data_IF_158789638182
#
_entry.id   IF_158789638182
#
_cell.length_a   1.000
_cell.length_b   1.000
_cell.length_c   1.000
_cell.angle_alpha   90.00
_cell.angle_beta   90.00
_cell.angle_gamma   90.00
#
_symmetry.space_group_name_H-M   'P 1'
#
loop_
_entity.id
_entity.type
_entity.pdbx_description
1 polymer ?
#
# COMPACT_ATOMS: atom_id res chain seq x y z
N UNK A 1 -21.46 11.38 6.99
CA UNK A 1 -21.50 10.79 5.87
C UNK A 1 -20.29 10.33 6.29
N UNK A 2 -20.10 8.65 5.89
CA UNK A 2 -18.82 8.08 5.74
C UNK A 2 -17.69 8.42 4.90
N UNK A 3 -16.89 8.75 5.29
CA UNK A 3 -15.95 9.15 4.23
C UNK A 3 -15.23 7.64 3.72
N UNK A 4 -14.68 7.65 2.46
CA UNK A 4 -13.95 6.54 1.11
C UNK A 4 -12.86 6.78 2.03
N UNK A 5 -11.94 5.23 2.32
CA UNK A 5 -10.36 4.96 2.34
C UNK A 5 -10.64 4.15 1.11
N UNK A 6 -9.71 4.26 0.41
CA UNK A 6 -9.06 3.84 -1.10
C UNK A 6 -8.50 2.57 -0.40
N UNK A 7 -8.29 1.83 -1.03
CA UNK A 7 -7.59 0.28 -0.79
C UNK A 7 -6.67 0.29 -1.99
N UNK A 8 -5.20 0.58 -1.31
CA UNK A 8 -4.14 0.21 -3.10
C UNK A 8 -3.35 -1.35 -2.28
N UNK A 9 -3.93 -2.17 -3.68
CA UNK A 9 -3.31 -3.64 -3.27
C UNK A 9 -1.69 -3.85 -3.69
N UNK A 10 -0.56 -3.85 -2.99
CA UNK A 10 0.49 -4.33 -3.26
C UNK A 10 0.73 -5.95 -3.79
N UNK A 11 0.07 -6.46 -3.17
CA UNK A 11 0.23 -7.78 -3.63
C UNK A 11 0.90 -8.32 -4.74
N UNK A 12 1.09 -8.11 -6.13
CA UNK A 12 1.53 -8.24 -7.30
C UNK A 12 2.90 -7.83 -7.34
N UNK A 13 3.38 -6.64 -6.28
CA UNK A 13 4.69 -5.98 -6.33
C UNK A 13 5.59 -6.24 -4.73
N UNK A 14 4.99 -5.79 -3.86
CA UNK A 14 5.50 -5.48 -2.19
C UNK A 14 5.44 -7.48 -2.19
N UNK A 15 4.13 -7.57 -2.13
CA UNK A 15 3.84 -8.87 -1.92
C UNK A 15 4.81 -10.14 -2.34
N UNK A 16 5.15 -10.25 -3.99
CA UNK A 16 6.03 -10.97 -4.45
C UNK A 16 7.70 -10.98 -3.98
N UNK A 17 7.75 -9.79 -3.67
CA UNK A 17 9.38 -9.82 -2.58
C UNK A 17 9.41 -10.83 -1.86
N UNK A 18 8.52 -11.43 -1.48
CA UNK A 18 8.51 -12.81 -0.25
C UNK A 18 9.55 -13.77 -1.38
N UNK A 19 10.56 -14.60 -0.70
CA UNK A 19 11.52 -15.71 -1.59
C UNK A 19 10.44 -16.87 -1.88
N UNK A 20 10.32 -16.77 -2.96
CA UNK A 20 9.67 -18.13 -3.38
C UNK A 20 8.41 -17.85 -4.34
N UNK A 21 7.87 -16.84 -3.98
CA UNK A 21 6.86 -16.18 -3.67
C UNK A 21 6.27 -16.06 -5.82
N UNK A 22 7.53 -15.84 -6.50
CA UNK A 22 7.07 -15.02 -7.42
C UNK A 22 6.36 -15.81 -8.54
N UNK A 23 5.20 -14.80 -8.94
CA UNK A 23 3.82 -15.13 -10.08
C UNK A 23 4.62 -15.38 -11.25
N UNK A 24 4.41 -15.73 -12.51
CA UNK A 24 4.26 -15.83 -13.83
C UNK A 24 3.27 -14.39 -14.57
N UNK A 25 3.44 -14.18 -15.43
CA UNK A 25 2.23 -13.05 -16.05
C UNK A 25 1.25 -13.11 -16.15
N UNK A 26 0.60 -14.68 -16.78
CA UNK A 26 -0.40 -15.23 -16.66
C UNK A 26 -1.13 -15.13 -15.05
N UNK A 27 -0.17 -15.93 -13.92
CA UNK A 27 -1.01 -16.29 -12.74
C UNK A 27 -1.15 -14.35 -12.10
N UNK A 28 -0.18 -13.39 -12.36
CA UNK A 28 -0.10 -12.40 -12.09
C UNK A 28 -2.07 -11.68 -12.32
N UNK A 29 -2.17 -11.91 -13.63
CA UNK A 29 -3.25 -11.40 -14.59
C UNK A 29 -4.63 -12.14 -13.46
N UNK A 30 -4.30 -13.63 -13.73
CA UNK A 30 -5.74 -13.99 -12.60
C UNK A 30 -5.70 -13.43 -11.24
N UNK A 31 -4.83 -13.16 -10.60
CA UNK A 31 -4.77 -12.32 -9.06
C UNK A 31 -5.62 -10.93 -9.32
N UNK A 32 -4.79 -10.18 -10.41
CA UNK A 32 -5.37 -8.89 -10.60
C UNK A 32 -7.15 -8.75 -10.96
N UNK A 33 -7.49 -9.46 -12.00
CA UNK A 33 -9.15 -9.77 -11.75
C UNK A 33 -9.67 -10.20 -10.77
N UNK A 34 -8.86 -11.14 -10.13
CA UNK A 34 -9.89 -11.06 -8.51
C UNK A 34 -9.70 -9.61 -7.75
N UNK A 35 -8.77 -9.01 -7.71
CA UNK A 35 -8.55 -7.92 -6.64
C UNK A 35 -9.56 -6.60 -7.12
N UNK A 36 -9.67 -6.73 -9.03
CA UNK A 36 -11.07 -6.01 -9.60
C UNK A 36 -12.08 -6.17 -8.71
N UNK A 37 -12.37 -7.69 -8.93
CA UNK A 37 -13.69 -8.33 -8.56
C UNK A 37 -13.93 -8.05 -7.31
N UNK A 38 -13.03 -8.02 -6.42
CA UNK A 38 -12.99 -7.82 -4.70
C UNK A 38 -13.53 -5.99 -4.26
N UNK A 39 -12.89 -5.43 -5.82
CA UNK A 39 -13.41 -3.95 -5.27
C UNK A 39 -12.35 -3.17 -5.12
N UNK A 40 -10.96 -3.51 -4.96
CA UNK A 40 -9.33 -2.52 -4.47
C UNK A 40 -9.84 -1.24 -5.80
N UNK A 41 -9.43 -0.43 -5.13
CA UNK A 41 -9.36 0.88 -6.04
C UNK A 41 -8.03 1.03 -7.04
N UNK A 42 -6.45 0.40 -6.06
CA UNK A 42 -5.66 0.72 -7.02
C UNK A 42 -5.08 -1.11 -6.97
N UNK A 43 -4.53 -1.33 -7.90
CA UNK A 43 -3.39 -2.10 -7.92
C UNK A 43 -1.68 -1.96 -8.11
N UNK A 44 -1.09 -2.04 -7.43
CA UNK A 44 0.30 -1.64 -7.88
C UNK A 44 0.73 -3.19 -8.46
N UNK A 45 0.58 -2.86 -10.10
CA UNK A 45 1.03 -4.26 -10.69
C UNK A 45 2.87 -5.13 -10.77
N UNK A 46 3.74 -4.09 -10.37
CA UNK A 46 4.56 -4.27 -10.72
C UNK A 46 5.66 -3.42 -10.60
N UNK A 47 7.40 -3.64 -10.62
CA UNK A 47 8.21 -2.53 -10.85
C UNK A 47 9.20 -2.60 -11.98
N UNK A 48 8.30 -2.27 -13.16
CA UNK A 48 9.26 -2.26 -14.53
C UNK A 48 10.31 -2.22 -15.03
N UNK A 49 11.45 -1.52 -14.39
CA UNK A 49 12.82 -1.12 -14.85
C UNK A 49 13.60 -2.31 -14.26
N UNK A 50 12.83 -3.41 -13.23
CA UNK A 50 13.47 -4.12 -12.51
C UNK A 50 13.92 -5.50 -13.76
N UNK A 51 12.65 -5.97 -14.46
CA UNK A 51 13.16 -7.06 -15.24
C UNK A 51 12.38 -7.00 -16.71
N UNK A 52 12.44 -7.31 -18.00
CA UNK A 52 11.42 -7.82 -19.25
C UNK A 52 10.12 -8.30 -19.00
N UNK A 53 10.17 -9.30 -17.87
CA UNK A 53 9.16 -9.93 -17.07
C UNK A 53 8.09 -9.01 -16.65
N UNK A 54 8.91 -7.98 -15.65
CA UNK A 54 7.95 -7.49 -14.91
C UNK A 54 7.46 -5.77 -15.68
N UNK A 55 8.34 -5.61 -16.63
CA UNK A 55 7.70 -4.84 -17.64
C UNK A 55 6.46 -5.31 -18.40
N UNK A 56 6.43 -6.57 -19.08
CA UNK A 56 5.53 -7.37 -19.78
C UNK A 56 4.20 -7.56 -18.41
N UNK A 57 4.45 -7.88 -17.12
CA UNK A 57 3.50 -8.17 -16.36
C UNK A 57 2.48 -6.88 -16.19
N UNK A 58 2.94 -6.03 -16.34
CA UNK A 58 3.11 -4.49 -15.72
C UNK A 58 1.77 -4.31 -16.73
N UNK A 59 2.30 -4.64 -18.43
CA UNK A 59 1.61 -3.57 -19.75
C UNK A 59 0.77 -4.97 -19.74
N UNK A 60 0.74 -6.35 -19.78
CA UNK A 60 -0.82 -7.31 -19.28
C UNK A 60 -1.80 -7.03 -18.78
N UNK A 61 -1.30 -6.84 -17.25
CA UNK A 61 -2.37 -6.72 -16.56
C UNK A 61 -3.09 -5.15 -16.50
N UNK A 62 -2.47 -4.24 -17.50
CA UNK A 62 -3.08 -2.89 -17.72
C UNK A 62 -4.01 -3.52 -19.00
N UNK A 63 -3.95 -4.31 -19.67
CA UNK A 63 -4.82 -4.54 -20.96
C UNK A 63 -6.27 -5.98 -19.89
N UNK A 64 -5.89 -6.07 -19.42
CA UNK A 64 -6.33 -7.40 -18.69
C UNK A 64 -7.80 -6.94 -17.65
N UNK A 65 -7.66 -5.88 -16.71
CA UNK A 65 -8.53 -5.19 -15.77
C UNK A 65 -8.61 -3.28 -16.07
N UNK A 66 -10.16 -2.86 -16.02
CA UNK A 66 -10.22 -1.52 -16.37
C UNK A 66 -10.99 -0.81 -15.11
N UNK A 67 -11.81 -1.32 -14.70
CA UNK A 67 -11.64 -0.44 -13.34
C UNK A 67 -10.75 0.20 -12.02
N UNK A 68 -9.80 -0.82 -11.58
CA UNK A 68 -9.00 0.02 -10.83
C UNK A 68 -8.04 0.70 -11.71
N UNK A 69 -7.25 1.94 -10.74
CA UNK A 69 -5.88 2.45 -10.89
C UNK A 69 -4.99 1.10 -11.20
N UNK A 70 -4.13 1.49 -11.96
CA UNK A 70 -2.67 0.73 -12.20
C UNK A 70 -1.58 1.55 -12.26
N UNK A 71 -1.07 0.97 -10.87
CA UNK A 71 0.10 1.68 -10.22
C UNK A 71 1.55 0.72 -11.01
N UNK A 72 2.65 1.63 -11.54
CA UNK A 72 3.55 1.11 -11.50
C UNK A 72 4.62 2.31 -10.15
N UNK A 73 5.72 0.84 -9.50
CA UNK A 73 6.28 1.95 -8.68
C UNK A 73 7.98 1.91 -9.47
N UNK A 74 7.91 3.10 -9.29
CA UNK A 74 9.66 3.90 -9.90
C UNK A 74 10.35 4.27 -8.52
N UNK A 75 12.06 4.57 -8.48
CA UNK A 75 12.43 5.34 -7.72
C UNK A 75 12.24 6.61 -8.54
N UNK A 76 13.18 7.44 -7.56
CA UNK A 76 12.81 9.06 -7.99
C UNK A 76 14.20 9.13 -9.06
N UNK A 77 13.61 8.54 -9.99
CA UNK A 77 14.47 8.09 -11.53
C UNK A 77 14.39 8.59 -12.55
N UNK A 78 14.55 9.46 -13.50
CA UNK A 78 13.52 9.71 -14.65
C UNK A 78 13.27 8.51 -15.52
N UNK A 79 14.64 7.58 -15.38
CA UNK A 79 14.09 6.71 -16.57
C UNK A 79 13.39 5.37 -15.61
N UNK A 80 13.21 5.26 -14.83
CA UNK A 80 12.42 4.24 -14.26
C UNK A 80 10.91 4.89 -14.46
N UNK A 81 11.00 6.14 -14.31
CA UNK A 81 9.76 6.76 -14.72
C UNK A 81 9.24 6.67 -16.02
N UNK A 82 9.83 7.06 -17.11
CA UNK A 82 9.83 6.36 -18.40
C UNK A 82 9.49 4.71 -18.71
N UNK A 83 10.24 3.95 -18.40
CA UNK A 83 9.57 2.28 -18.11
C UNK A 83 8.33 2.24 -17.46
N UNK A 84 8.34 2.79 -16.64
CA UNK A 84 6.80 2.69 -15.72
C UNK A 84 5.77 2.99 -17.07
N UNK A 85 5.73 4.78 -17.30
CA UNK A 85 4.68 5.21 -18.08
C UNK A 85 4.58 4.27 -19.61
N UNK A 86 5.54 4.35 -20.05
CA UNK A 86 5.55 2.55 -21.42
C UNK A 86 4.79 1.74 -20.94
N UNK A 87 5.00 1.00 -20.07
CA UNK A 87 3.97 -0.46 -19.15
C UNK A 87 2.83 0.11 -18.88
N UNK A 88 2.03 1.47 -18.50
CA UNK A 88 1.08 1.46 -18.23
C UNK A 88 0.84 2.06 -19.10
N UNK A 89 1.01 2.20 -20.27
CA UNK A 89 0.40 2.71 -21.77
C UNK A 89 -1.00 2.91 -21.98
N UNK A 90 -1.37 1.47 -21.89
CA UNK A 90 -3.01 0.19 -22.28
C UNK A 90 -3.82 0.72 -20.97
N UNK A 91 -3.48 0.85 -20.07
CA UNK A 91 -4.49 0.93 -18.34
C UNK A 91 -5.11 2.45 -18.44
N UNK A 92 -6.46 1.93 -18.18
CA UNK A 92 -7.40 3.08 -18.67
C UNK A 92 -7.08 4.04 -17.95
N UNK A 93 -6.94 3.83 -16.13
CA UNK A 93 -6.76 4.27 -15.51
C UNK A 93 -5.22 4.31 -14.63
N UNK A 94 -4.56 5.13 -14.67
CA UNK A 94 -2.83 4.81 -14.16
C UNK A 94 -2.36 5.44 -13.52
N UNK A 95 -1.17 5.20 -12.35
CA UNK A 95 -0.59 5.59 -11.12
C UNK A 95 0.75 5.27 -11.62
N UNK A 96 1.65 7.11 -11.69
CA UNK A 96 2.78 6.27 -11.26
C UNK A 96 3.36 6.32 -9.59
N UNK A 97 3.44 5.42 -8.86
CA UNK A 97 4.25 5.58 -7.98
C UNK A 97 5.48 5.89 -7.66
N UNK A 98 6.46 7.08 -7.40
CA UNK A 98 7.71 7.34 -7.58
C UNK A 98 8.18 7.97 -5.88
N UNK A 99 9.26 7.86 -5.93
CA UNK A 99 9.61 8.44 -4.34
C UNK A 99 11.19 8.35 -4.23
N UNK A 100 11.51 8.72 -2.43
CA UNK A 100 13.08 8.33 -2.17
C UNK A 100 13.15 8.53 -1.12
N UNK A 101 14.02 8.10 -0.19
CA UNK A 101 14.53 7.81 1.32
C UNK A 101 14.71 9.40 1.96
N UNK A 102 13.49 9.36 2.99
CA UNK A 102 13.74 10.41 3.77
C UNK A 102 14.41 10.30 4.70
N UNK A 103 14.67 9.37 5.83
CA UNK A 103 15.41 9.23 7.00
C UNK A 103 16.67 9.75 6.70
N UNK A 104 17.06 10.21 8.52
CA UNK A 104 18.93 10.58 8.03
C UNK A 104 19.65 9.44 7.49
N UNK A 105 18.89 8.01 7.96
CA UNK A 105 19.97 6.50 7.42
C UNK A 105 20.13 6.64 6.29
N UNK A 106 18.82 6.68 5.58
CA UNK A 106 18.41 7.25 4.31
C UNK A 106 19.30 8.57 3.52
N UNK A 107 19.32 9.26 3.68
CA UNK A 107 19.55 10.19 3.17
C UNK A 107 21.32 10.28 3.75
N UNK A 108 21.50 10.35 4.61
CA UNK A 108 23.77 10.40 5.10
C UNK A 108 23.93 9.19 4.77
N UNK A 109 23.34 7.73 4.61
CA UNK A 109 24.14 6.50 4.68
C UNK A 109 24.01 6.00 3.32
N UNK A 110 22.45 5.67 2.79
CA UNK A 110 22.45 4.59 1.66
C UNK A 110 22.87 6.05 0.20
N UNK A 111 22.47 7.03 0.52
CA UNK A 111 21.72 7.72 -0.58
C UNK A 111 23.02 9.01 -0.79
N UNK A 112 23.81 9.00 0.25
CA UNK A 112 25.09 9.73 0.11
C UNK A 112 25.18 11.36 0.26
N UNK A 113 24.22 12.09 0.38
CA UNK A 113 23.24 12.78 0.30
C UNK A 113 22.56 14.39 1.50
N UNK A 114 22.52 15.48 0.98
CA UNK A 114 22.07 16.08 1.62
C UNK A 114 20.03 16.05 1.93
N UNK A 115 19.70 16.58 2.71
CA UNK A 115 18.01 16.81 2.69
C UNK A 115 17.63 18.11 1.77
N UNK A 116 18.10 18.98 1.38
CA UNK A 116 18.05 19.99 0.69
C UNK A 116 18.18 19.03 -1.19
N UNK A 117 18.89 18.25 -1.26
CA UNK A 117 18.99 17.57 -2.49
C UNK A 117 18.13 16.40 -2.38
N UNK A 118 18.12 15.84 -1.49
CA UNK A 118 16.80 14.88 -1.51
C UNK A 118 15.71 15.35 -1.90
N UNK A 119 15.19 16.80 -1.47
CA UNK A 119 13.91 17.24 -1.43
C UNK A 119 13.97 17.71 -2.78
N UNK A 120 14.90 18.27 -3.23
CA UNK A 120 15.24 19.00 -5.19
C UNK A 120 14.77 17.76 -5.90
N UNK A 121 15.46 16.13 -5.52
CA UNK A 121 15.43 15.62 -6.43
C UNK A 121 13.65 14.82 -6.06
N UNK A 122 13.09 14.41 -5.02
CA UNK A 122 11.37 14.36 -4.98
C UNK A 122 10.58 15.18 -5.90
N UNK A 123 10.98 16.39 -5.69
CA UNK A 123 10.30 17.79 -6.21
C UNK A 123 10.39 17.19 -8.24
N UNK A 124 12.12 17.24 -8.56
CA UNK A 124 11.99 16.88 -10.15
C UNK A 124 11.05 15.37 -10.26
N UNK A 125 11.61 14.57 -9.41
CA UNK A 125 10.80 13.39 -9.94
C UNK A 125 9.17 13.32 -10.09
N UNK A 126 8.45 13.74 -9.10
CA UNK A 126 7.23 14.39 -8.88
C UNK A 126 6.42 15.05 -10.55
N UNK A 127 6.97 16.12 -11.03
CA UNK A 127 7.05 16.92 -12.19
C UNK A 127 7.13 15.74 -12.84
N UNK A 128 8.42 14.96 -13.31
CA UNK A 128 8.48 14.66 -14.04
C UNK A 128 7.60 13.23 -14.88
N UNK A 129 7.41 12.89 -13.31
CA UNK A 129 6.18 11.93 -13.37
C UNK A 129 4.82 12.43 -13.95
N UNK A 130 4.47 13.31 -13.57
CA UNK A 130 3.22 14.25 -13.77
C UNK A 130 2.83 14.67 -15.21
N UNK A 131 4.40 14.69 -15.96
CA UNK A 131 4.47 14.81 -17.83
C UNK A 131 3.95 13.43 -18.26
N UNK A 132 3.54 12.42 -17.82
CA UNK A 132 3.20 11.26 -18.46
C UNK A 132 1.93 10.63 -18.07
N UNK A 133 1.22 11.24 -16.57
CA UNK A 133 0.32 10.78 -15.72
C UNK A 133 -0.56 11.59 -14.83
N UNK A 134 -1.87 11.87 -14.83
CA UNK A 134 -2.31 13.14 -13.94
C UNK A 134 -2.44 12.39 -12.77
N UNK A 135 -2.35 11.28 -12.20
CA UNK A 135 -2.31 10.35 -10.53
C UNK A 135 -0.53 9.87 -10.56
N UNK A 136 -0.03 11.10 -9.53
CA UNK A 136 0.92 10.75 -9.12
C UNK A 136 0.86 10.11 -7.38
N UNK A 137 1.65 9.38 -6.93
CA UNK A 137 1.93 8.95 -5.94
C UNK A 137 3.59 9.25 -5.57
N UNK A 138 3.63 9.94 -4.47
CA UNK A 138 5.18 9.95 -3.63
C UNK A 138 4.97 9.10 -2.46
N UNK A 139 5.99 8.65 -2.42
CA UNK A 139 6.44 7.37 -1.24
C UNK A 139 7.21 8.17 -0.51
N UNK A 140 7.08 8.65 0.63
CA UNK A 140 8.48 8.97 1.27
C UNK A 140 9.02 8.07 2.34
N UNK A 141 10.08 6.65 1.28
CA UNK A 141 10.76 5.74 1.92
C UNK A 141 11.44 6.22 3.28
N UNK A 142 10.90 5.37 4.19
CA UNK A 142 11.55 5.30 5.01
C UNK A 142 11.20 6.66 6.54
N UNK A 143 9.87 7.15 6.43
CA UNK A 143 9.31 7.70 6.78
C UNK A 143 8.86 8.03 8.36
N UNK A 144 8.82 6.37 8.78
CA UNK A 144 8.75 5.92 10.16
C UNK A 144 9.56 6.78 10.79
N UNK A 145 10.96 7.02 10.25
CA UNK A 145 12.55 7.09 11.01
C UNK A 145 12.51 8.89 10.85
N UNK A 146 11.88 9.27 10.05
CA UNK A 146 11.93 10.99 9.86
C UNK A 146 11.69 11.48 10.33
N UNK A 147 12.47 12.99 10.64
CA UNK A 147 12.44 14.01 11.40
C UNK A 147 10.50 14.40 11.05
N UNK A 148 10.10 14.60 11.57
CA UNK A 148 8.46 15.01 11.24
C UNK A 148 8.53 16.46 10.65
N UNK A 149 9.39 17.46 10.84
CA UNK A 149 9.67 18.77 10.33
C UNK A 149 9.92 18.65 9.18
N UNK A 150 11.08 18.20 8.66
CA UNK A 150 11.67 17.67 7.74
C UNK A 150 10.91 16.75 6.77
N UNK A 151 10.04 15.62 7.23
CA UNK A 151 8.77 14.80 6.33
C UNK A 151 7.84 15.59 5.57
N UNK A 152 7.22 17.19 6.66
CA UNK A 152 6.12 17.58 6.44
C UNK A 152 6.84 19.06 4.93
N UNK A 153 8.01 19.06 5.40
CA UNK A 153 8.66 20.45 4.26
C UNK A 153 8.78 19.44 2.93
N UNK A 154 8.84 17.73 3.17
CA UNK A 154 9.16 17.00 2.04
C UNK A 154 7.74 16.85 1.25
N UNK A 155 6.63 16.40 2.12
CA UNK A 155 5.32 16.50 1.81
C UNK A 155 4.58 17.30 0.94
N UNK A 156 5.25 18.33 1.68
CA UNK A 156 4.57 19.76 0.93
C UNK A 156 4.98 20.24 -0.14
N UNK A 157 6.07 19.91 -0.63
CA UNK A 157 6.98 20.40 -2.00
C UNK A 157 6.52 19.40 -2.92
N UNK A 158 6.54 17.32 -2.59
CA UNK A 158 5.80 16.92 -3.53
C UNK A 158 4.19 17.06 -4.30
N UNK A 159 3.63 17.91 -3.08
CA UNK A 159 2.17 18.06 -3.35
C UNK A 159 2.01 18.96 -4.09
N UNK A 160 2.85 20.25 -3.86
CA UNK A 160 3.04 21.42 -4.86
C UNK A 160 4.05 21.03 -6.02
N UNK A 161 4.53 20.22 -6.11
CA UNK A 161 5.23 19.59 -7.59
C UNK A 161 3.99 18.93 -8.23
N UNK A 162 2.62 18.60 -7.87
CA UNK A 162 1.27 17.18 -8.62
C UNK A 162 1.56 16.28 -7.94
N UNK A 163 1.76 15.71 -6.81
CA UNK A 163 1.53 14.68 -6.47
C UNK A 163 -0.04 14.53 -6.04
N UNK A 164 -0.85 13.66 -6.10
CA UNK A 164 -2.10 13.80 -6.05
C UNK A 164 -2.33 12.69 -4.62
N UNK A 165 -1.19 11.78 -4.40
CA UNK A 165 -1.26 10.96 -2.65
C UNK A 165 0.49 10.89 -2.09
N UNK A 166 0.33 11.09 -1.31
CA UNK A 166 1.56 10.83 -0.58
C UNK A 166 1.41 10.12 0.79
N UNK A 167 2.28 8.63 0.49
CA UNK A 167 2.74 7.79 1.16
C UNK A 167 3.61 7.93 1.97
N UNK A 168 3.07 7.61 3.71
CA UNK A 168 3.83 7.55 4.47
C UNK A 168 4.57 6.05 5.30
N UNK A 169 5.90 5.61 4.57
CA UNK A 169 5.70 4.13 4.77
C UNK A 169 6.52 4.02 6.29
N UNK A 170 6.09 2.96 7.61
CA UNK A 170 6.98 2.55 8.54
C UNK A 170 7.86 1.35 7.78
N UNK A 171 8.76 1.79 6.88
CA UNK A 171 9.47 0.93 6.08
C UNK A 171 10.36 -0.18 6.81
N UNK A 172 10.32 0.22 8.45
CA UNK A 172 11.37 -1.11 8.99
C UNK A 172 9.92 -1.89 9.77
N UNK A 173 9.05 -1.47 10.14
CA UNK A 173 8.05 -1.49 10.71
C UNK A 173 7.61 -1.91 12.11
N UNK A 174 9.09 -0.49 12.87
CA UNK A 174 9.52 -0.61 14.43
C UNK A 174 8.07 0.35 15.05
N UNK A 175 7.91 0.97 14.06
CA UNK A 175 6.90 2.01 14.67
C UNK A 175 5.65 1.07 15.37
N UNK A 176 5.56 2.57 16.38
CA UNK A 176 4.15 2.12 17.31
C UNK A 176 3.07 2.48 17.15
N UNK A 177 1.36 1.97 17.60
CA UNK A 177 0.46 2.36 16.32
C UNK A 177 0.25 4.37 16.98
N UNK A 178 0.75 4.23 18.35
CA UNK A 178 0.54 6.04 19.10
C UNK A 178 1.85 6.84 18.42
N UNK A 179 2.95 6.18 17.75
CA UNK A 179 3.34 7.17 17.17
C UNK A 179 3.37 7.06 15.70
N UNK A 180 3.21 6.48 15.25
CA UNK A 180 2.96 6.28 13.39
C UNK A 180 1.23 7.07 13.47
N UNK A 181 0.11 6.95 14.06
CA UNK A 181 -1.05 7.66 14.32
C UNK A 181 -0.47 9.21 14.28
N UNK A 182 0.30 9.64 15.51
CA UNK A 182 1.15 10.47 15.73
C UNK A 182 1.58 11.63 14.39
N UNK A 183 2.71 10.87 13.45
CA UNK A 183 2.91 11.27 12.91
C UNK A 183 1.85 11.85 11.57
N UNK A 184 1.17 10.78 11.41
CA UNK A 184 0.07 11.17 10.21
C UNK A 184 -0.60 12.60 10.63
N UNK A 185 -1.00 12.52 12.09
CA UNK A 185 -1.98 14.07 12.47
C UNK A 185 -1.14 14.93 12.69
N UNK A 186 0.69 14.66 12.43
CA UNK A 186 1.44 15.93 12.63
C UNK A 186 1.45 16.48 11.32
N UNK A 187 1.28 15.69 9.96
CA UNK A 187 1.20 16.07 8.61
C UNK A 187 0.03 16.89 8.24
N UNK A 188 -1.31 16.29 9.02
CA UNK A 188 -2.66 17.06 8.32
C UNK A 188 -2.30 18.17 9.13
N UNK A 189 -1.75 18.55 10.35
CA UNK A 189 -1.87 19.73 10.84
C UNK A 189 -0.91 20.98 10.35
N UNK A 190 0.49 20.33 9.91
CA UNK A 190 1.57 20.91 9.35
C UNK A 190 1.32 21.28 8.05
N UNK A 191 0.95 20.59 7.35
CA UNK A 191 1.08 20.65 5.53
C UNK A 191 0.26 21.68 4.76
N UNK A 192 0.67 22.63 4.41
CA UNK A 192 -0.37 23.88 4.30
C UNK A 192 -1.49 23.10 3.19
N UNK A 193 -0.88 22.62 2.56
CA UNK A 193 -1.67 21.96 1.31
C UNK A 193 -1.81 20.48 1.33
N UNK A 194 -1.93 20.53 2.00
CA UNK A 194 -2.66 18.91 2.46
C UNK A 194 -4.13 18.34 2.06
N UNK A 195 -5.22 19.55 2.08
CA UNK A 195 -6.01 19.11 1.56
C UNK A 195 -6.41 18.44 -0.32
N UNK A 196 -4.80 19.27 -0.65
CA UNK A 196 -4.76 18.70 -2.70
C UNK A 196 -4.54 17.29 -2.57
N UNK A 197 -4.19 16.50 -1.49
CA UNK A 197 -3.54 14.98 -1.94
C UNK A 197 -4.11 14.66 -0.59
N UNK A 198 -4.00 12.52 -1.18
CA UNK A 198 -4.62 11.78 0.08
C UNK A 198 -3.57 11.38 0.26
N UNK A 199 -3.32 11.44 1.95
CA UNK A 199 -2.71 9.96 2.81
C UNK A 199 -2.76 9.06 2.48
N UNK A 200 -1.54 8.07 2.32
CA UNK A 200 -1.39 6.86 2.12
C UNK A 200 -0.83 6.49 3.31
N UNK A 201 -1.31 5.19 3.87
CA UNK A 201 -0.16 4.77 4.51
C UNK A 201 0.39 2.93 4.14
N UNK A 202 1.70 2.68 4.36
CA UNK A 202 2.36 1.71 4.18
C UNK A 202 2.95 0.99 5.40
N UNK A 203 2.52 -0.24 5.86
CA UNK A 203 3.35 -0.53 7.11
C UNK A 203 4.17 -2.16 6.87
N UNK A 204 5.32 -2.22 7.53
CA UNK A 204 5.49 -3.24 7.25
C UNK A 204 5.39 -4.24 8.37
N UNK A 205 5.45 -5.21 9.01
CA UNK A 205 4.74 -6.15 10.05
C UNK A 205 5.99 -6.58 11.56
N UNK A 206 6.99 -6.18 10.99
CA UNK A 206 8.57 -6.72 11.63
C UNK A 206 8.35 -7.14 12.77
N UNK A 207 7.23 -5.66 13.56
CA UNK A 207 6.72 -6.02 15.19
C UNK A 207 5.20 -6.79 15.39
N UNK A 208 4.98 -6.88 14.53
CA UNK A 208 3.37 -7.65 14.29
C UNK A 208 2.08 -6.46 14.46
N UNK A 209 2.87 -5.09 14.24
CA UNK A 209 2.24 -3.74 14.21
C UNK A 209 1.35 -3.02 12.83
N UNK A 210 1.84 -3.43 11.65
CA UNK A 210 1.10 -3.40 10.39
C UNK A 210 0.16 -3.24 10.33
N UNK A 211 -0.98 -3.83 10.76
CA UNK A 211 -2.78 -3.37 10.79
C UNK A 211 -3.10 -2.45 12.08
N UNK A 212 -1.69 -2.74 12.82
CA UNK A 212 -3.02 -1.57 14.23
C UNK A 212 -2.41 -0.12 13.58
N UNK A 213 -0.88 -0.12 13.22
CA UNK A 213 -0.27 1.28 12.83
C UNK A 213 -1.46 1.73 11.73
N UNK A 214 -1.67 1.59 10.60
CA UNK A 214 -2.52 1.68 9.47
C UNK A 214 -3.94 1.66 9.77
N UNK A 215 -4.59 1.69 10.88
CA UNK A 215 -5.84 1.67 11.26
C UNK A 215 -4.98 3.22 12.07
N UNK A 216 -4.15 3.24 13.29
CA UNK A 216 -4.11 4.45 13.71
C UNK A 216 -3.74 5.66 12.41
N UNK A 217 -3.18 5.50 11.40
CA UNK A 217 -3.08 6.32 10.41
C UNK A 217 -4.25 6.96 9.57
N UNK A 218 -5.58 5.91 9.88
CA UNK A 218 -6.54 6.21 9.15
C UNK A 218 -7.41 6.65 10.09
N UNK A 219 -7.73 6.49 11.52
CA UNK A 219 -7.89 7.43 12.53
C UNK A 219 -7.28 8.89 12.71
N UNK A 220 -6.15 9.09 11.81
CA UNK A 220 -5.33 10.47 12.05
C UNK A 220 -5.30 11.31 10.97
N UNK A 221 -6.18 10.53 9.91
CA UNK A 221 -6.50 11.60 8.36
C UNK A 221 -6.27 10.87 7.82
N UNK A 222 -5.73 9.80 7.50
CA UNK A 222 -4.96 8.81 6.30
C UNK A 222 -6.27 8.23 5.54
N UNK A 223 -6.71 8.39 4.17
CA UNK A 223 -7.29 7.91 3.22
C UNK A 223 -7.13 7.18 2.32
N UNK A 224 -6.13 6.51 2.15
CA UNK A 224 -5.39 5.71 1.45
C UNK A 224 -4.84 3.94 2.39
N UNK A 225 -4.74 2.99 2.21
CA UNK A 225 -4.34 2.11 2.82
C UNK A 225 -3.82 1.12 1.92
N UNK A 226 -2.46 1.06 1.96
CA UNK A 226 -1.34 0.06 1.07
C UNK A 226 -1.40 -1.17 2.09
N UNK A 227 -2.17 -2.42 0.93
CA UNK A 227 -2.27 -3.24 1.76
C UNK A 227 -1.90 -4.80 1.08
N UNK A 228 -1.97 -5.82 1.54
CA UNK A 228 -1.58 -6.62 0.32
C UNK A 228 -2.91 -8.24 0.84
N UNK A 229 -3.08 -9.13 0.55
CA UNK A 229 -3.70 -10.13 0.52
C UNK A 229 -2.76 -11.07 1.83
N UNK A 230 -3.38 -11.48 2.65
CA UNK A 230 -2.82 -12.38 3.69
C UNK A 230 -2.03 -11.70 4.75
N UNK A 231 -1.75 -10.27 4.43
CA UNK A 231 -0.44 -9.60 4.80
C UNK A 231 0.53 -10.14 4.02
N UNK A 232 0.71 -10.19 3.33
CA UNK A 232 2.00 -11.09 2.46
C UNK A 232 2.96 -10.08 2.00
N UNK A 233 4.74 -9.89 2.07
CA UNK A 233 5.29 -9.18 1.79
C UNK A 233 6.71 -8.94 2.48
N UNK A 234 7.69 -8.32 2.21
CA UNK A 234 9.16 -8.27 2.54
C UNK A 234 8.90 -9.14 4.24
N UNK A 235 9.98 -9.74 4.26
CA UNK A 235 10.73 -10.19 5.78
C UNK A 235 9.36 -10.24 6.99
N UNK A 236 8.71 -9.67 7.56
CA UNK A 236 7.40 -10.47 8.52
C UNK A 236 6.10 -10.10 7.56
N UNK A 237 6.16 -9.35 6.42
CA UNK A 237 4.90 -8.93 5.87
C UNK A 237 4.62 -7.77 5.58
N UNK A 238 3.07 -7.03 5.24
CA UNK A 238 2.70 -5.58 5.22
C UNK A 238 1.32 -5.77 6.13
N UNK A 239 0.77 -4.28 6.34
CA UNK A 239 -0.87 -4.83 6.73
C UNK A 239 -1.52 -5.78 5.57
N UNK A 240 -2.36 -6.38 6.35
CA UNK A 240 -3.34 -7.33 5.75
C UNK A 240 -4.90 -7.18 5.05
N UNK A 241 -4.99 -6.75 3.98
CA UNK A 241 -6.03 -6.58 3.82
C UNK A 241 -7.46 -6.96 4.23
N UNK A 242 -7.68 -7.92 4.27
CA UNK A 242 -8.87 -8.84 5.07
C UNK A 242 -8.91 -8.05 6.76
N UNK A 243 -7.64 -7.68 7.54
CA UNK A 243 -7.71 -7.43 8.90
C UNK A 243 -8.40 -6.07 8.80
N UNK A 244 -7.69 -4.86 7.63
CA UNK A 244 -8.17 -3.79 7.79
C UNK A 244 -9.74 -3.70 7.46
N UNK A 245 -10.37 -3.92 6.59
CA UNK A 245 -11.55 -4.15 5.46
C UNK A 245 -12.55 -4.67 6.69
N UNK A 246 -12.07 -5.67 7.62
CA UNK A 246 -13.29 -6.62 8.44
C UNK A 246 -13.24 -5.54 9.63
N UNK A 247 -11.96 -5.05 10.11
CA UNK A 247 -11.91 -4.22 11.70
C UNK A 247 -12.78 -2.83 11.20
N UNK A 248 -12.97 -2.42 10.20
CA UNK A 248 -13.47 -0.82 9.53
C UNK A 248 -14.59 -1.67 9.48
N UNK A 249 -15.64 -2.31 9.53
CA UNK A 249 -16.85 -3.47 9.10
C UNK A 249 -17.53 -3.47 10.84
N UNK A 250 -16.63 -4.18 11.53
CA UNK A 250 -16.97 -4.29 12.89
C UNK A 250 -17.20 -3.05 13.67
N UNK A 251 -16.64 -2.04 13.32
CA UNK A 251 -16.25 -0.73 13.90
C UNK A 251 -17.08 0.65 13.28
N UNK A 252 -18.43 0.54 13.31
CA UNK A 252 -18.65 1.42 12.47
C UNK A 252 -18.94 2.94 12.70
N UNK A 253 -18.29 3.01 14.08
CA UNK A 253 -18.13 4.66 14.77
C UNK A 253 -17.04 4.99 14.67
N UNK A 254 -16.10 4.48 13.76
CA UNK A 254 -15.34 5.20 12.45
C UNK A 254 -15.44 5.03 11.08
N UNK A 255 -16.10 6.98 10.90
CA UNK A 255 -16.72 7.27 9.86
C UNK A 255 -16.26 7.12 8.48
N UNK A 256 -15.01 5.76 8.36
CA UNK A 256 -14.79 5.69 7.39
C UNK A 256 -15.02 4.05 6.41
N UNK A 257 -15.26 3.89 4.92
CA UNK A 257 -15.32 2.38 4.36
C UNK A 257 -14.91 2.52 3.24
N UNK A 258 -14.76 0.95 2.93
CA UNK A 258 -14.45 1.19 1.61
C UNK A 258 -15.14 0.13 0.58
N UNK A 259 -14.89 0.10 -0.47
CA UNK A 259 -15.67 -0.56 -1.89
C UNK A 259 -15.00 -2.02 -1.50
N UNK A 260 -14.68 -2.80 -0.76
CA UNK A 260 -14.31 -4.24 -0.69
C UNK A 260 -15.51 -4.97 -0.68
N UNK A 261 -15.73 -6.00 -1.57
CA UNK A 261 -16.58 -7.28 -1.10
C UNK A 261 -15.97 -7.62 -0.78
N UNK A 262 -16.61 -7.91 1.00
CA UNK A 262 -16.02 -9.23 1.87
C UNK A 262 -16.46 -10.28 1.70
N UNK A 263 -17.32 -10.41 0.69
CA UNK A 263 -17.62 -12.65 0.68
C UNK A 263 -16.70 -12.66 -0.43
N UNK A 264 -15.73 -12.09 -0.96
CA UNK A 264 -14.40 -12.72 -2.31
C UNK A 264 -13.32 -12.83 -1.41
N UNK A 265 -12.71 -12.24 0.59
CA UNK A 265 -11.89 -12.15 0.52
C UNK A 265 -11.26 -13.48 0.62
N UNK A 266 -12.43 -14.69 1.39
CA UNK A 266 -11.38 -15.81 1.49
C UNK A 266 -11.09 -16.62 0.47
N UNK A 267 -11.95 -16.03 -1.02
CA UNK A 267 -11.24 -16.28 -2.21
C UNK A 267 -10.24 -15.91 -2.88
N UNK A 268 -10.28 -14.47 -2.69
CA UNK A 268 -8.76 -13.77 -2.69
C UNK A 268 -7.86 -14.54 -1.69
N UNK A 269 -7.71 -14.82 -0.09
CA UNK A 269 -6.78 -15.67 0.50
C UNK A 269 -6.76 -17.02 -0.13
N UNK A 270 -7.32 -17.12 -0.46
CA UNK A 270 -6.81 -18.92 -1.34
C UNK A 270 -6.35 -19.19 -2.31
N UNK A 271 -6.71 -18.07 -3.68
CA UNK A 271 -5.85 -18.32 -4.65
C UNK A 271 -4.06 -17.45 -4.50
N UNK A 272 -4.71 -16.13 -3.84
CA UNK A 272 -2.90 -15.89 -3.66
C UNK A 272 -2.10 -17.09 -3.07
N UNK A 273 -2.55 -17.31 -1.63
CA UNK A 273 -1.91 -18.82 -1.24
C UNK A 273 -1.41 -19.83 -1.71
N UNK A 274 -2.40 -20.46 -2.57
CA UNK A 274 -2.49 -21.25 -3.26
C UNK A 274 -1.19 -21.06 -4.65
N UNK A 275 -1.27 -19.67 -5.24
CA UNK A 275 -0.52 -19.26 -6.55
C UNK A 275 1.07 -19.24 -6.04
N UNK A 276 1.25 -18.56 -4.80
CA UNK A 276 2.61 -18.37 -4.24
C UNK A 276 3.17 -19.48 -3.40
N UNK A 277 2.21 -20.33 -3.21
CA UNK A 277 3.03 -21.40 -2.20
C UNK A 277 3.04 -21.13 -1.26
N UNK A 278 2.01 -20.01 -0.69
CA UNK A 278 2.49 -19.79 0.89
C UNK A 278 1.35 -19.75 1.61
N UNK A 279 1.06 -20.95 2.48
CA UNK A 279 -0.17 -21.66 3.02
C UNK A 279 -0.27 -20.22 3.87
N UNK A 280 -1.46 -19.76 4.43
CA UNK A 280 -2.19 -19.15 5.12
C UNK A 280 -1.74 -20.13 6.95
N UNK A 281 -1.42 -19.29 8.15
CA UNK A 281 -1.48 -19.84 9.59
C UNK A 281 -2.52 -20.06 9.73
N UNK A 282 -3.18 -21.70 10.27
CA UNK A 282 -4.28 -21.87 10.68
C UNK A 282 -5.11 -20.60 11.56
N UNK A 283 -4.28 -20.06 12.35
CA UNK A 283 -4.79 -19.49 13.10
C UNK A 283 -4.65 -18.06 12.78
N UNK A 284 -4.38 -17.33 11.58
CA UNK A 284 -4.43 -16.08 10.83
C UNK A 284 -5.65 -15.68 10.71
N UNK A 285 -5.60 -14.44 11.21
CA UNK A 285 -7.20 -13.76 11.52
C UNK A 285 -8.23 -13.72 10.38
N UNK A 286 -9.36 -13.86 10.53
CA UNK A 286 -10.23 -13.88 9.25
C UNK A 286 -10.26 -14.67 8.36
N UNK A 287 -9.17 -15.20 7.74
CA UNK A 287 -8.99 -16.19 6.97
C UNK A 287 -8.24 -17.65 7.05
N UNK A 288 -7.60 -17.33 8.28
CA UNK A 288 -7.26 -18.80 8.78
C UNK A 288 -8.53 -20.15 9.43
N UNK A 289 -7.69 -21.11 8.87
CA UNK A 289 -8.93 -22.52 8.93
C UNK A 289 -9.89 -22.17 10.34
N UNK A 290 -8.94 -21.73 11.75
CA UNK A 290 -8.95 -21.85 12.90
C UNK A 290 -9.94 -20.54 13.13
N UNK A 291 -10.19 -19.65 11.83
CA UNK A 291 -10.52 -18.39 12.45
C UNK A 291 -12.19 -18.66 13.45
N UNK A 292 -13.24 -19.36 12.89
CA UNK A 292 -14.13 -19.37 13.06
C UNK A 292 -14.29 -20.79 13.30
N UNK A 293 -13.18 -21.95 14.18
CA UNK A 293 -13.33 -22.89 15.33
C UNK A 293 -13.10 -22.91 16.79
N UNK A 294 -13.48 -23.63 17.17
CA UNK A 294 -13.24 -23.61 19.04
C UNK A 294 -13.53 -25.07 19.10
N UNK A 295 -12.80 -25.49 20.26
CA UNK A 295 -13.03 -26.72 21.00
C UNK A 295 -13.36 -26.70 22.73
N UNK A 296 -14.18 -25.67 23.00
CA UNK A 296 -14.50 -25.40 23.96
C UNK A 296 -15.71 -25.40 24.53
N UNK A 297 -16.84 -25.43 24.87
CA UNK A 297 -18.26 -25.93 25.06
C UNK A 297 -18.37 -24.51 25.40
N UNK A 298 -17.84 -23.69 26.15
CA UNK A 298 -18.39 -22.41 26.68
C UNK A 298 -18.27 -21.52 25.82
N UNK A 299 -17.18 -21.37 24.58
CA UNK A 299 -17.23 -20.72 23.35
C UNK A 299 -18.08 -20.67 22.87
N UNK A 300 -18.52 -22.17 22.68
CA UNK A 300 -19.57 -22.33 21.25
C UNK A 300 -21.01 -21.59 21.80
N UNK A 301 -21.55 -21.69 23.42
CA UNK A 301 -22.66 -21.08 23.55
C UNK A 301 -22.45 -19.31 23.46
N UNK A 302 -20.99 -18.87 23.33
CA UNK A 302 -21.25 -17.34 23.34
C UNK A 302 -20.87 -16.85 21.94
N UNK A 303 -20.08 -17.33 20.59
CA UNK A 303 -20.02 -17.50 19.52
C UNK A 303 -21.43 -17.19 18.55
N UNK A 304 -22.43 -18.23 19.17
CA UNK A 304 -23.82 -17.85 18.27
C UNK A 304 -24.85 -17.19 18.89
N UNK A 305 -24.65 -15.95 19.60
CA UNK A 305 -24.96 -14.63 20.22
C UNK A 305 -24.46 -13.67 19.28
N UNK A 306 -23.55 -14.01 18.60
CA UNK A 306 -22.58 -12.57 17.92
C UNK A 306 -22.89 -12.97 16.61
N UNK A 307 -23.65 -14.05 15.86
CA UNK A 307 -24.00 -14.16 14.35
C UNK A 307 -25.52 -13.78 13.84
#
# INVERSE_FOLDING_TARGET
MCEKLFIFDTTLRDGEQVPGCQLNTTEKIEVAKLLESLGVDVIEAGFPISSPGDFNSVLEISKAVSAPTICALTRAVKKDIDVAADALRLARHKRIHTGIGVSPQHIYDKLRSTPEKILEQAVEAVKYAKSYVEDVEFYAEDAGRADPQYLARVVEAAIAAGATVVNIPDTTGYCLPHEYGAKIKYLVDHVSNIDKAIISTHCHNDLGMATANTLSGILNGARQAEVTINGIGERAGNTSLEEVVMTLRCHKEIAVDTGIDARLITKASHLVSSLMNMPVQPNKAIVGRNAFAHSSAVSYTHLRAHE
#
